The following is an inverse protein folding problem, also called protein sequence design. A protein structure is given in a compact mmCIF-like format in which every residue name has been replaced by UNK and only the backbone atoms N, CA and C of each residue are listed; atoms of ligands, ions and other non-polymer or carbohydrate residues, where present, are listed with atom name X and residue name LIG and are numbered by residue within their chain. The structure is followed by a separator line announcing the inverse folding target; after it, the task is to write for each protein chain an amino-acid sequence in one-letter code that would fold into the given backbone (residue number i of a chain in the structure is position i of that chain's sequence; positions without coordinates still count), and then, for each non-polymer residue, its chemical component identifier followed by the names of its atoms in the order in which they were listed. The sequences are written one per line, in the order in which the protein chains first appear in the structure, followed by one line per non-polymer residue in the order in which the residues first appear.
data_IF_121829415263
#
_entry.id   IF_121829415263
#
_cell.length_a   1.000
_cell.length_b   1.000
_cell.length_c   1.000
_cell.angle_alpha   90.00
_cell.angle_beta   90.00
_cell.angle_gamma   90.00
#
_symmetry.space_group_name_H-M   'P 1'
#
loop_
_entity.id
_entity.type
_entity.pdbx_description
1 polymer ?
#
# COMPACT_ATOMS: atom_id res chain seq x y z
N UNK A 1 3.58 25.23 -2.57
CA UNK A 1 3.77 24.15 -3.78
C UNK A 1 4.37 23.15 -2.04
N UNK A 2 3.76 21.71 -2.27
CA UNK A 2 4.41 20.70 -1.38
C UNK A 2 5.74 19.93 -1.61
N UNK A 3 6.72 20.20 -1.49
CA UNK A 3 7.84 19.64 -1.91
C UNK A 3 8.15 18.32 -2.41
N UNK A 4 8.37 17.71 -3.42
CA UNK A 4 8.09 16.37 -3.68
C UNK A 4 8.55 15.47 -3.16
N UNK A 5 9.92 15.89 -2.78
CA UNK A 5 10.42 14.45 -1.87
C UNK A 5 10.25 14.18 -0.18
N UNK A 6 8.78 15.26 -0.25
CA UNK A 6 8.63 14.68 1.21
C UNK A 6 7.34 13.74 1.06
N UNK A 7 6.57 13.67 -0.27
CA UNK A 7 5.40 13.38 -0.72
C UNK A 7 6.43 11.97 -1.18
N UNK A 8 7.64 11.93 -2.00
CA UNK A 8 8.41 10.59 -1.91
C UNK A 8 8.67 9.88 -1.05
N UNK A 9 9.36 10.49 0.09
CA UNK A 9 9.37 9.58 1.62
C UNK A 9 8.42 8.93 2.59
N UNK A 10 7.09 10.05 2.31
CA UNK A 10 5.82 9.28 2.63
C UNK A 10 5.32 7.61 1.92
N UNK A 11 5.82 7.77 0.35
CA UNK A 11 4.88 6.79 -0.09
C UNK A 11 6.16 6.05 -0.56
N UNK A 12 7.20 6.24 0.06
CA UNK A 12 8.15 4.89 0.46
C UNK A 12 7.88 4.08 1.78
N UNK A 13 7.94 5.12 2.98
CA UNK A 13 7.11 4.51 4.47
C UNK A 13 5.95 3.82 3.81
N UNK A 14 5.12 4.23 3.65
CA UNK A 14 3.73 3.51 3.67
C UNK A 14 3.64 2.30 2.77
N UNK A 15 4.21 2.43 1.20
CA UNK A 15 4.85 1.01 0.78
C UNK A 15 5.68 -0.02 1.48
N UNK A 16 6.70 0.42 2.20
CA UNK A 16 7.16 -0.54 3.49
C UNK A 16 6.43 -1.15 4.17
N UNK A 17 5.30 -0.20 5.26
CA UNK A 17 4.63 -0.55 6.26
C UNK A 17 3.96 -1.40 5.58
N UNK A 18 2.83 -1.55 4.40
CA UNK A 18 2.01 -1.98 4.09
C UNK A 18 2.21 -3.28 3.29
N UNK A 19 3.95 -3.48 3.01
CA UNK A 19 4.43 -4.98 2.82
C UNK A 19 4.93 -5.59 4.17
N UNK A 20 5.28 -4.77 4.74
CA UNK A 20 5.85 -6.03 6.35
C UNK A 20 4.14 -6.32 6.94
N UNK A 21 3.24 -5.07 6.92
CA UNK A 21 1.68 -5.78 7.55
C UNK A 21 1.23 -6.96 6.41
N UNK A 22 1.38 -7.25 5.33
CA UNK A 22 1.27 -8.76 4.25
C UNK A 22 2.29 -9.54 4.44
N UNK A 23 3.27 -9.60 4.94
CA UNK A 23 4.25 -10.39 5.56
C UNK A 23 3.66 -11.14 6.65
N UNK A 24 3.12 -10.29 7.76
CA UNK A 24 2.85 -10.77 8.92
C UNK A 24 1.52 -11.49 9.02
N UNK A 25 0.77 -11.16 7.67
CA UNK A 25 -1.19 -11.89 7.36
C UNK A 25 -0.88 -13.23 8.41
N UNK A 26 0.17 -13.72 7.79
CA UNK A 26 0.44 -15.31 8.22
C UNK A 26 0.57 -15.78 9.35
N UNK A 27 1.01 -14.55 10.21
CA UNK A 27 1.58 -14.84 11.47
C UNK A 27 -0.63 -14.89 12.67
N UNK A 28 -1.33 -13.88 12.27
CA UNK A 28 -2.15 -13.33 12.29
C UNK A 28 -3.40 -14.16 12.30
N UNK A 29 -3.44 -15.39 11.12
CA UNK A 29 -4.32 -16.09 10.97
C UNK A 29 -4.65 -17.06 11.92
N UNK A 30 -4.04 -17.38 12.69
CA UNK A 30 -4.47 -18.07 13.91
C UNK A 30 -5.49 -18.12 14.84
N UNK A 31 -6.23 -16.79 14.19
CA UNK A 31 -7.98 -16.60 14.93
C UNK A 31 -8.11 -15.73 13.99
N UNK A 32 -9.22 -16.21 13.51
CA UNK A 32 -10.36 -15.20 12.69
C UNK A 32 -10.42 -13.98 12.46
N UNK A 33 -11.14 -13.62 14.21
CA UNK A 33 -10.92 -12.32 14.17
C UNK A 33 -9.85 -11.55 13.63
N UNK A 34 -8.80 -11.50 14.44
CA UNK A 34 -7.27 -11.26 14.07
C UNK A 34 -6.75 -11.12 12.34
N UNK A 35 -7.11 -12.06 11.97
CA UNK A 35 -7.24 -12.55 10.39
C UNK A 35 -7.73 -11.02 10.00
N UNK A 36 -8.92 -11.21 10.20
CA UNK A 36 -9.98 -10.40 9.73
C UNK A 36 -9.68 -8.66 9.70
N UNK A 37 -8.70 -8.33 10.88
CA UNK A 37 -8.41 -7.29 11.27
C UNK A 37 -6.91 -6.51 10.72
N UNK A 38 -6.39 -7.63 10.64
CA UNK A 38 -5.42 -7.60 9.84
C UNK A 38 -5.61 -7.25 7.99
N UNK A 39 -6.55 -8.15 7.60
CA UNK A 39 -7.09 -8.11 6.67
C UNK A 39 -7.65 -6.91 6.35
N UNK A 40 -8.18 -6.08 6.95
CA UNK A 40 -9.07 -4.84 6.66
C UNK A 40 -7.87 -3.73 6.68
N UNK A 41 -6.82 -4.30 7.55
CA UNK A 41 -5.92 -3.20 7.95
C UNK A 41 -4.64 -3.18 6.93
N UNK A 42 -4.43 -4.31 5.72
CA UNK A 42 -3.87 -4.19 5.00
C UNK A 42 -4.60 -3.57 3.75
N UNK A 43 -5.67 -3.83 3.43
CA UNK A 43 -6.67 -3.25 2.70
C UNK A 43 -6.47 -1.86 2.33
N UNK A 44 -6.50 -0.80 3.68
CA UNK A 44 -6.84 0.14 4.05
C UNK A 44 -5.48 0.70 3.72
N UNK A 45 -4.50 0.58 4.20
CA UNK A 45 -3.06 0.78 4.16
C UNK A 45 -2.36 1.01 3.07
N UNK A 46 -2.81 -0.13 1.95
CA UNK A 46 -2.88 -0.20 0.45
C UNK A 46 -3.50 1.28 -0.08
N UNK A 47 -4.24 1.39 -0.21
CA UNK A 47 -5.82 1.89 -0.37
C UNK A 47 -4.70 3.63 -0.28
N UNK A 48 -4.97 3.46 0.82
CA UNK A 48 -4.14 5.23 1.49
C UNK A 48 -2.57 5.44 0.52
N UNK A 49 -1.71 4.03 0.56
CA UNK A 49 -0.50 3.77 -0.08
C UNK A 49 -0.66 4.27 -2.09
N UNK A 50 -1.75 3.53 -2.58
CA UNK A 50 -2.19 3.60 -4.51
C UNK A 50 -2.64 5.49 -4.25
N UNK A 51 -3.46 5.92 -3.09
CA UNK A 51 -3.42 7.82 -2.98
C UNK A 51 -2.38 8.10 -3.15
N UNK A 52 -1.55 7.96 -2.28
CA UNK A 52 -0.22 9.18 -2.04
C UNK A 52 0.75 8.67 -3.46
N UNK A 53 0.40 7.53 -4.04
CA UNK A 53 1.27 7.41 -5.27
C UNK A 53 0.77 8.07 -6.58
N UNK A 54 -0.15 8.34 -6.56
CA UNK A 54 -0.90 8.68 -7.63
C UNK A 54 -0.95 10.22 -7.33
N UNK A 55 -1.08 11.01 -6.27
CA UNK A 55 -0.37 12.23 -5.73
C UNK A 55 0.59 13.05 -5.80
N UNK A 56 1.74 11.87 -6.23
CA UNK A 56 3.44 12.09 -6.33
C UNK A 56 3.22 11.91 -7.50
N UNK A 57 2.63 11.18 -8.41
CA UNK A 57 2.42 11.33 -9.65
C UNK A 57 2.01 12.70 -10.32
N UNK A 58 1.11 12.97 -9.96
CA UNK A 58 0.18 14.16 -10.16
C UNK A 58 1.82 15.56 -10.19
N UNK A 59 1.89 15.35 -8.92
CA UNK A 59 3.06 16.45 -8.31
C UNK A 59 4.19 16.91 -8.82
N UNK A 60 4.47 15.70 -10.27
CA UNK A 60 5.91 15.21 -11.08
C UNK A 60 7.01 14.75 -10.19
N UNK A 61 6.55 14.19 -9.12
CA UNK A 61 7.46 13.41 -8.58
C UNK A 61 7.93 12.42 -8.97
N UNK A 62 9.21 11.33 -8.08
CA UNK A 62 9.33 10.53 -8.87
C UNK A 62 9.77 8.94 -7.29
N UNK A 63 9.67 8.17 -7.78
CA UNK A 63 9.87 6.73 -6.81
C UNK A 63 11.11 6.37 -7.02
N UNK A 64 12.06 6.05 -6.41
CA UNK A 64 13.65 5.55 -6.63
C UNK A 64 13.87 5.88 -7.81
N UNK A 65 14.02 7.11 -8.44
CA UNK A 65 14.61 7.82 -9.26
C UNK A 65 13.92 7.09 -10.24
N UNK A 66 12.56 7.32 -10.10
CA UNK A 66 11.95 6.76 -11.45
C UNK A 66 10.32 7.63 -11.76
N UNK A 67 10.26 8.73 -12.23
CA UNK A 67 8.73 9.23 -12.50
C UNK A 67 7.69 8.46 -13.33
N UNK A 68 7.86 7.59 -13.45
CA UNK A 68 7.01 6.13 -14.57
C UNK A 68 6.83 5.58 -13.60
N UNK A 69 7.37 4.95 -12.14
CA UNK A 69 7.00 3.99 -11.57
C UNK A 69 5.79 4.25 -10.51
N UNK A 70 5.57 5.13 -10.02
CA UNK A 70 4.45 5.71 -8.54
C UNK A 70 2.30 5.06 -9.37
N UNK A 71 2.85 5.38 -10.78
CA UNK A 71 1.15 5.15 -11.63
C UNK A 71 0.92 3.28 -11.97
N UNK A 72 2.23 2.19 -11.98
CA UNK A 72 1.90 1.24 -11.89
C UNK A 72 1.75 0.47 -10.30
N UNK A 73 2.52 1.18 -10.05
CA UNK A 73 2.60 0.72 -8.34
C UNK A 73 1.06 1.06 -7.64
N UNK A 74 0.45 2.04 -7.84
CA UNK A 74 -0.57 2.66 -7.39
C UNK A 74 -1.91 1.82 -8.17
N UNK A 75 -1.55 1.21 -9.42
CA UNK A 75 -2.23 -0.01 -9.69
C UNK A 75 -2.69 -1.41 -8.79
N UNK A 76 -0.89 -1.67 -8.41
CA UNK A 76 -0.58 -2.75 -7.97
C UNK A 76 -1.16 -2.92 -6.70
N UNK A 77 -0.91 -1.35 -5.60
CA UNK A 77 -1.58 -1.38 -4.12
C UNK A 77 -2.99 -1.77 -4.31
N UNK A 78 -3.89 -1.23 -5.65
CA UNK A 78 -5.22 -1.45 -5.52
C UNK A 78 -5.46 -3.16 -5.09
N UNK A 79 -5.14 -3.45 -6.58
CA UNK A 79 -4.77 -5.10 -6.63
C UNK A 79 -4.80 -5.56 -5.58
N UNK A 80 -4.10 -5.51 -5.22
CA UNK A 80 -3.42 -6.29 -3.88
C UNK A 80 -4.67 -6.19 -2.77
N UNK A 81 -5.21 -4.67 -2.67
CA UNK A 81 -6.10 -4.08 -1.40
C UNK A 81 -7.33 -5.52 -1.71
N UNK A 82 -7.60 -5.31 -3.11
CA UNK A 82 -8.72 -6.82 -3.03
C UNK A 82 -8.18 -8.08 -2.99
N UNK A 83 -7.29 -8.29 -3.49
CA UNK A 83 -7.11 -9.67 -3.08
C UNK A 83 -6.66 -9.93 -1.39
N UNK A 84 -5.88 -8.98 -0.55
CA UNK A 84 -6.18 -9.64 0.69
C UNK A 84 -7.49 -9.36 1.30
N UNK A 85 -8.86 -8.99 0.70
CA UNK A 85 -9.91 -9.35 1.24
C UNK A 85 -10.67 -10.15 0.27
N UNK A 86 -10.27 -11.04 -0.68
CA UNK A 86 -10.79 -11.94 -1.26
C UNK A 86 -10.44 -13.57 -0.46
N UNK A 87 -8.96 -13.35 0.32
CA UNK A 87 -8.42 -14.20 1.50
C UNK A 87 -10.07 -14.35 2.52
N UNK A 88 -10.92 -13.58 3.13
CA UNK A 88 -11.69 -14.04 3.74
C UNK A 88 -12.58 -15.21 3.14
N UNK A 89 -12.63 -16.11 2.01
CA UNK A 89 -13.43 -17.25 1.92
C UNK A 89 -12.65 -18.38 2.16
N UNK A 90 -11.81 -18.08 2.74
CA UNK A 90 -10.84 -19.87 3.09
C UNK A 90 -11.64 -20.69 4.23
#
# INVERSE_FOLDING_TARGET
MVETEIIETLAQSMCFLSLTAFIFIASFSRNERMELMAQNFIMFSLLITAGILWWLSTAGGELWGSNYLPKPLSLLCVVVAIAARLNIKG
#
